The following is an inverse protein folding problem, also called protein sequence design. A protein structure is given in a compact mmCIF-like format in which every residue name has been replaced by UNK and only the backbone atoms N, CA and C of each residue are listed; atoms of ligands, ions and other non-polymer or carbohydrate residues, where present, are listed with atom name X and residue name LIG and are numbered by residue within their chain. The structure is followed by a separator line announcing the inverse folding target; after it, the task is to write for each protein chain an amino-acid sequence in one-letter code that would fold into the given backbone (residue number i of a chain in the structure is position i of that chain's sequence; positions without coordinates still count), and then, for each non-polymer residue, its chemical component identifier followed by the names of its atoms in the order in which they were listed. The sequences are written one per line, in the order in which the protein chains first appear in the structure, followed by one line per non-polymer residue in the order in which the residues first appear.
data_IF_520801132977
#
_entry.id   IF_520801132977
#
_cell.length_a   1.000
_cell.length_b   1.000
_cell.length_c   1.000
_cell.angle_alpha   90.00
_cell.angle_beta   90.00
_cell.angle_gamma   90.00
#
_symmetry.space_group_name_H-M   'P 1'
#
loop_
_entity.id
_entity.type
_entity.pdbx_description
1 polymer ?
#
# COMPACT_ATOMS: atom_id res chain seq x y z
N UNK A 1 -17.24 -10.09 8.09
CA UNK A 1 -16.97 -9.99 6.64
C UNK A 1 -16.89 -8.81 6.27
N UNK A 2 -16.31 -7.94 5.22
CA UNK A 2 -15.87 -6.75 4.95
C UNK A 2 -17.29 -6.33 4.31
N UNK A 3 -18.07 -5.32 4.65
CA UNK A 3 -18.88 -5.03 3.83
C UNK A 3 -18.42 -3.64 2.68
N UNK A 4 -18.90 -4.27 1.14
CA UNK A 4 -18.73 -3.44 0.17
C UNK A 4 -19.49 -2.47 0.07
N UNK A 5 -19.16 -1.30 -0.01
CA UNK A 5 -20.22 -0.18 0.18
C UNK A 5 -20.94 0.95 -1.03
N UNK A 6 -20.34 0.71 -2.23
CA UNK A 6 -20.39 0.79 -3.34
C UNK A 6 -19.76 2.43 -3.88
N UNK A 7 -19.24 2.83 -2.74
CA UNK A 7 -19.09 4.42 -2.46
C UNK A 7 -17.56 4.94 -3.08
N UNK A 8 -17.47 5.85 -3.89
CA UNK A 8 -16.32 6.58 -4.43
C UNK A 8 -16.09 8.10 -3.74
N UNK A 9 -15.02 8.38 -3.97
CA UNK A 9 -14.93 10.13 -3.96
C UNK A 9 -14.41 10.32 -5.37
N UNK A 10 -15.11 11.70 -5.42
CA UNK A 10 -14.56 12.69 -6.94
C UNK A 10 -13.36 13.15 -6.65
N UNK A 11 -12.62 12.44 -6.95
CA UNK A 11 -10.98 12.75 -7.52
C UNK A 11 -10.26 11.29 -7.46
N UNK A 12 -10.87 9.98 -7.02
CA UNK A 12 -10.09 8.93 -6.73
C UNK A 12 -9.77 8.40 -8.30
N UNK A 13 -8.54 8.14 -8.01
CA UNK A 13 -7.87 7.56 -9.61
C UNK A 13 -8.04 6.44 -9.86
N UNK A 14 -8.43 5.54 -10.99
CA UNK A 14 -9.30 4.07 -11.08
C UNK A 14 -8.37 3.62 -11.57
N UNK A 15 -6.95 3.91 -12.02
CA UNK A 15 -5.99 2.87 -12.03
C UNK A 15 -4.78 4.01 -11.98
N UNK A 16 -3.74 3.02 -11.05
CA UNK A 16 -2.49 3.73 -10.59
C UNK A 16 -1.32 2.40 -10.51
N UNK A 17 -0.50 2.33 -11.71
CA UNK A 17 0.96 1.82 -11.83
C UNK A 17 2.30 2.85 -12.03
N UNK A 18 3.23 2.21 -11.36
CA UNK A 18 4.35 2.77 -11.53
C UNK A 18 5.22 2.08 -12.39
N UNK A 19 5.91 2.29 -12.71
CA UNK A 19 7.56 2.40 -13.73
C UNK A 19 8.68 2.69 -12.96
N UNK A 20 9.16 0.92 -11.97
CA UNK A 20 9.81 1.33 -10.94
C UNK A 20 11.52 1.30 -11.67
N UNK A 21 11.84 1.00 -12.91
CA UNK A 21 13.11 1.29 -13.26
C UNK A 21 14.20 2.65 -12.91
N UNK A 22 13.79 3.59 -12.63
CA UNK A 22 14.70 4.48 -12.13
C UNK A 22 14.99 4.27 -10.52
N UNK A 23 13.84 3.87 -9.92
CA UNK A 23 14.51 3.29 -8.13
C UNK A 23 15.65 2.59 -8.02
N UNK A 24 15.24 1.09 -9.30
CA UNK A 24 16.17 0.48 -9.04
C UNK A 24 17.75 0.68 -9.55
N UNK A 25 17.54 1.49 -10.34
CA UNK A 25 19.16 2.38 -11.04
C UNK A 25 19.55 3.06 -10.17
N UNK A 26 18.60 4.01 -9.70
CA UNK A 26 19.59 5.19 -9.14
C UNK A 26 19.36 4.75 -7.13
N UNK A 27 18.40 3.73 -6.80
CA UNK A 27 18.65 3.80 -5.44
C UNK A 27 19.06 1.86 -4.99
N UNK A 28 19.19 1.06 -6.13
CA UNK A 28 19.12 -0.24 -5.97
C UNK A 28 17.73 -0.79 -5.40
N UNK A 29 16.58 0.16 -5.22
CA UNK A 29 15.34 -0.53 -4.60
C UNK A 29 14.65 -1.57 -5.74
N UNK A 30 14.37 -2.63 -5.64
CA UNK A 30 13.39 -3.77 -5.95
C UNK A 30 12.38 -4.37 -4.58
N UNK A 31 10.93 -4.13 -4.99
CA UNK A 31 9.94 -4.44 -4.04
C UNK A 31 10.28 -6.27 -4.08
N UNK A 32 10.28 -6.52 -3.11
CA UNK A 32 10.71 -7.90 -2.61
C UNK A 32 9.16 -8.40 -2.34
N UNK A 33 7.99 -7.91 -1.91
CA UNK A 33 6.83 -8.76 -0.69
C UNK A 33 6.10 -8.29 -2.48
N UNK A 34 5.29 -9.12 -3.14
CA UNK A 34 4.33 -9.08 -3.50
C UNK A 34 2.87 -8.74 -3.26
N UNK A 35 1.70 -8.16 -3.70
CA UNK A 35 1.14 -7.19 -2.83
C UNK A 35 -0.19 -8.48 -2.37
N UNK A 36 -0.67 -10.03 -2.83
CA UNK A 36 -1.20 -10.60 -2.42
C UNK A 36 -0.57 -11.13 -0.58
N UNK A 37 0.82 -11.31 -0.61
CA UNK A 37 1.16 -11.76 0.25
C UNK A 37 1.53 -10.22 1.65
N UNK A 38 2.06 -9.14 1.06
CA UNK A 38 1.90 -7.67 1.81
C UNK A 38 0.83 -7.71 2.23
N UNK A 39 -0.47 -8.08 1.80
CA UNK A 39 -1.56 -7.42 2.06
C UNK A 39 -2.28 -8.47 3.19
N UNK A 40 -2.02 -10.00 2.96
CA UNK A 40 -2.35 -11.10 4.14
C UNK A 40 -1.64 -10.74 5.21
N UNK A 41 -0.29 -10.54 5.12
CA UNK A 41 0.34 -9.65 6.55
C UNK A 41 -0.38 -9.10 7.19
N UNK A 42 -0.14 -8.05 6.30
CA UNK A 42 -0.82 -6.28 6.82
C UNK A 42 -2.34 -6.47 7.31
N UNK A 43 -3.26 -7.52 6.83
CA UNK A 43 -4.76 -7.73 7.88
C UNK A 43 -4.88 -8.31 9.19
N UNK A 44 -3.59 -8.98 9.59
CA UNK A 44 -3.33 -9.03 11.03
C UNK A 44 -2.50 -8.30 11.88
N UNK A 45 -1.69 -7.75 11.15
CA UNK A 45 -0.14 -7.19 11.35
C UNK A 45 -0.62 -6.15 13.15
N UNK A 46 -0.08 -6.06 13.89
CA UNK A 46 -0.85 -5.35 15.33
C UNK A 46 -0.71 -3.58 14.91
N UNK A 47 -1.88 -2.95 15.48
CA UNK A 47 -1.71 -1.32 14.86
C UNK A 47 -0.33 -0.85 15.37
N UNK A 48 0.53 -0.29 14.47
CA UNK A 48 1.13 0.59 14.94
C UNK A 48 0.45 1.79 15.68
N UNK A 49 1.43 1.85 16.87
CA UNK A 49 1.06 3.28 17.78
C UNK A 49 0.94 4.60 16.96
N UNK A 50 0.56 5.26 17.45
CA UNK A 50 0.69 6.81 16.72
C UNK A 50 1.48 7.74 17.76
N UNK A 51 2.58 8.02 16.91
CA UNK A 51 3.34 8.72 18.01
C UNK A 51 3.31 9.96 18.69
N UNK A 52 3.22 9.59 19.83
CA UNK A 52 2.23 10.89 20.88
C UNK A 52 3.41 12.14 20.42
N UNK A 53 2.67 13.04 19.84
CA UNK A 53 3.40 14.53 19.73
C UNK A 53 2.97 15.08 21.51
N UNK A 54 4.32 15.43 21.67
CA UNK A 54 4.93 15.86 22.86
C UNK A 54 4.72 17.54 22.57
#
# INVERSE_FOLDING_TARGET
TPVVTGQYRSGDVRHIVADPARAADVLGFRAAVDPADGLREFATAPLRGVAKTS
#
